data_IF_819844064723
#
_entry.id   IF_819844064723
#
_cell.length_a   1.000
_cell.length_b   1.000
_cell.length_c   1.000
_cell.angle_alpha   90.00
_cell.angle_beta   90.00
_cell.angle_gamma   90.00
#
_symmetry.space_group_name_H-M   'P 1'
#
loop_
_entity.id
_entity.type
_entity.pdbx_description
1 polymer ?
#
# COMPACT_ATOMS: atom_id res chain seq x y z
N UNK A 1 28.27 35.23 -51.77
CA UNK A 1 28.91 33.85 -51.38
C UNK A 1 28.79 33.48 -50.09
N UNK A 2 27.71 33.95 -49.10
CA UNK A 2 27.91 33.98 -47.77
C UNK A 2 26.94 32.82 -47.62
N UNK A 3 26.03 32.68 -48.25
CA UNK A 3 24.67 31.72 -47.34
C UNK A 3 25.38 29.93 -47.38
N UNK A 4 26.11 29.34 -48.56
CA UNK A 4 26.39 28.32 -48.39
C UNK A 4 27.48 27.64 -47.57
N UNK A 5 27.92 28.90 -46.35
CA UNK A 5 29.09 28.27 -45.42
C UNK A 5 27.99 27.80 -44.33
N UNK A 6 27.20 28.93 -43.91
CA UNK A 6 26.21 28.82 -42.48
C UNK A 6 25.66 27.22 -42.54
N UNK A 7 25.01 26.59 -43.59
CA UNK A 7 24.28 25.40 -43.88
C UNK A 7 25.11 24.60 -43.64
N UNK A 8 26.50 23.96 -43.74
CA UNK A 8 27.42 23.28 -43.74
C UNK A 8 28.16 23.30 -42.21
N UNK A 9 28.18 24.00 -41.70
CA UNK A 9 28.37 24.39 -40.06
C UNK A 9 27.28 22.95 -38.71
N UNK A 10 25.76 23.81 -39.49
CA UNK A 10 25.00 22.74 -39.03
C UNK A 10 24.71 21.49 -39.35
N UNK A 11 25.81 20.42 -39.87
CA UNK A 11 24.86 19.48 -40.54
C UNK A 11 25.89 18.07 -40.02
N UNK A 12 27.13 18.40 -39.26
CA UNK A 12 27.69 17.07 -38.89
C UNK A 12 27.62 17.09 -37.01
N UNK A 13 28.78 18.31 -37.01
CA UNK A 13 29.12 18.42 -35.33
C UNK A 13 27.40 19.00 -34.03
N UNK A 14 26.56 19.69 -35.22
CA UNK A 14 25.26 20.16 -34.30
C UNK A 14 24.24 19.19 -34.15
N UNK A 15 24.01 17.81 -35.60
CA UNK A 15 23.00 16.61 -35.03
C UNK A 15 23.53 15.94 -34.04
N UNK A 16 25.12 15.55 -34.02
CA UNK A 16 25.62 14.93 -32.75
C UNK A 16 25.49 15.36 -31.83
N UNK A 17 25.32 16.55 -30.98
CA UNK A 17 25.30 16.98 -30.08
C UNK A 17 23.42 17.26 -30.07
N UNK A 18 22.44 17.31 -30.71
CA UNK A 18 21.45 17.23 -30.48
C UNK A 18 21.27 15.53 -30.26
N UNK A 19 21.33 14.83 -31.10
CA UNK A 19 20.93 13.40 -30.45
C UNK A 19 21.47 13.18 -29.43
N UNK A 20 22.68 13.63 -29.03
CA UNK A 20 23.42 13.40 -27.58
C UNK A 20 22.42 13.60 -26.45
N UNK A 21 21.63 15.28 -26.84
CA UNK A 21 20.67 15.88 -25.84
C UNK A 21 19.59 15.22 -25.19
N UNK A 22 19.19 14.62 -27.24
CA UNK A 22 17.77 13.52 -26.81
C UNK A 22 18.03 12.48 -25.95
N UNK A 23 19.37 11.95 -26.07
CA UNK A 23 19.30 10.53 -25.58
C UNK A 23 19.65 10.96 -24.30
N UNK A 24 19.97 11.98 -23.27
CA UNK A 24 20.20 12.39 -22.44
C UNK A 24 18.76 12.84 -21.27
N UNK A 25 17.52 13.48 -22.43
CA UNK A 25 16.47 13.84 -22.19
C UNK A 25 15.50 12.59 -21.64
N UNK A 26 16.05 11.18 -22.73
CA UNK A 26 15.60 9.73 -22.41
C UNK A 26 15.89 9.50 -21.28
N UNK A 27 16.59 9.13 -21.15
CA UNK A 27 17.62 8.69 -19.47
C UNK A 27 17.01 9.26 -18.85
N UNK A 28 16.81 10.70 -18.58
CA UNK A 28 16.52 10.91 -17.63
C UNK A 28 15.17 11.30 -17.23
N UNK A 29 14.10 10.86 -18.28
CA UNK A 29 12.94 10.20 -18.04
C UNK A 29 12.54 8.85 -17.61
N UNK A 30 13.47 8.02 -17.99
CA UNK A 30 13.31 6.76 -17.89
C UNK A 30 13.48 6.57 -16.45
N UNK A 31 14.82 7.13 -16.15
CA UNK A 31 15.31 7.55 -14.67
C UNK A 31 14.29 7.38 -13.63
N UNK A 32 13.26 8.65 -14.59
CA UNK A 32 12.05 9.73 -12.87
C UNK A 32 11.59 8.43 -13.34
N UNK A 33 11.19 7.91 -14.23
CA UNK A 33 9.42 6.31 -14.30
C UNK A 33 9.89 5.69 -13.44
N UNK A 34 11.40 5.05 -13.45
CA UNK A 34 11.88 4.30 -12.33
C UNK A 34 11.70 4.32 -10.68
N UNK A 35 12.25 5.87 -10.51
CA UNK A 35 11.87 6.18 -9.26
C UNK A 35 10.36 6.52 -8.80
N UNK A 36 9.25 6.78 -9.59
CA UNK A 36 7.37 6.70 -9.21
C UNK A 36 7.69 5.54 -9.15
N UNK A 37 8.28 3.96 -10.14
CA UNK A 37 7.58 2.54 -9.59
C UNK A 37 8.06 2.67 -8.08
N UNK A 38 9.15 2.65 -7.94
CA UNK A 38 9.86 2.15 -7.07
C UNK A 38 8.89 3.16 -5.68
N UNK A 39 8.69 4.23 -5.51
CA UNK A 39 7.92 4.84 -4.41
C UNK A 39 6.01 4.43 -4.30
N UNK A 40 6.22 4.28 -5.60
CA UNK A 40 4.47 3.06 -5.57
C UNK A 40 4.44 1.94 -4.61
N UNK A 41 6.18 1.03 -5.12
CA UNK A 41 6.53 0.20 -4.68
C UNK A 41 6.64 -0.20 -2.99
N UNK A 42 7.25 0.95 -2.44
CA UNK A 42 7.37 1.30 -1.22
C UNK A 42 6.32 1.18 -0.47
N UNK A 43 5.64 2.36 -0.77
CA UNK A 43 4.47 2.96 -0.66
C UNK A 43 3.21 1.15 -0.47
N UNK A 44 2.85 0.25 -1.61
CA UNK A 44 2.72 -1.04 -1.26
C UNK A 44 3.49 -1.94 -0.16
N UNK A 45 4.42 -1.97 -0.15
CA UNK A 45 5.13 -2.23 1.12
C UNK A 45 5.22 -2.43 2.67
N UNK A 46 5.01 -0.73 2.50
CA UNK A 46 4.95 -0.28 3.73
C UNK A 46 3.32 -0.27 4.38
N UNK A 47 2.38 -0.33 3.81
CA UNK A 47 0.79 -0.36 4.06
C UNK A 47 0.57 -1.79 4.49
N UNK A 48 1.45 -2.84 3.42
CA UNK A 48 0.95 -4.41 3.81
C UNK A 48 1.57 -5.13 4.62
N UNK A 49 2.78 -4.35 5.57
CA UNK A 49 3.33 -4.82 6.41
C UNK A 49 2.63 -3.71 8.15
N UNK A 50 2.54 -2.55 7.75
CA UNK A 50 1.60 -1.93 8.89
C UNK A 50 -0.08 -2.88 8.89
N UNK A 51 -1.24 -3.35 8.33
CA UNK A 51 -1.92 -4.08 7.90
C UNK A 51 -1.64 -5.08 8.46
N UNK A 52 -0.45 -6.21 8.25
CA UNK A 52 0.00 -7.51 9.28
C UNK A 52 0.02 -7.20 10.49
N UNK A 53 0.71 -6.22 10.96
CA UNK A 53 0.76 -5.80 12.33
C UNK A 53 -0.29 -5.36 12.75
N UNK A 54 -1.17 -4.62 12.16
CA UNK A 54 -2.67 -4.48 12.76
C UNK A 54 -3.38 -5.70 13.32
N UNK A 55 -3.44 -6.65 11.60
CA UNK A 55 -3.92 -7.72 12.15
C UNK A 55 -3.21 -8.37 13.65
N UNK A 56 -2.17 -8.72 13.56
CA UNK A 56 -1.51 -9.29 14.27
C UNK A 56 -1.92 -8.95 16.26
N UNK A 57 -1.27 -7.21 16.28
CA UNK A 57 -1.47 -6.76 17.34
C UNK A 57 -3.29 -6.89 18.11
N UNK A 58 -4.34 -6.97 17.32
CA UNK A 58 -5.37 -6.81 17.38
C UNK A 58 -6.11 -8.30 17.82
N UNK A 59 -5.56 -9.13 17.20
CA UNK A 59 -5.56 -10.42 17.48
C UNK A 59 -5.24 -11.14 18.97
N UNK A 60 -4.13 -10.59 19.33
CA UNK A 60 -3.53 -10.76 20.57
C UNK A 60 -4.03 -10.65 21.49
N UNK A 61 -4.43 -8.86 21.19
CA UNK A 61 -5.05 -8.02 22.38
C UNK A 61 -6.57 -8.43 22.86
N UNK A 62 -7.31 -9.23 21.41
CA UNK A 62 -8.75 -9.93 21.68
C UNK A 62 -8.81 -10.90 22.31
N UNK A 63 -7.26 -11.56 22.22
CA UNK A 63 -7.22 -13.04 22.86
C UNK A 63 -8.01 -13.64 23.90
N UNK A 64 -7.76 -12.84 24.93
CA UNK A 64 -8.59 -13.20 26.67
C UNK A 64 -10.09 -13.05 25.95
N UNK A 65 -10.66 -12.56 25.51
CA UNK A 65 -12.05 -12.18 25.02
C UNK A 65 -13.01 -13.40 24.60
N UNK A 66 -11.80 -14.01 23.41
CA UNK A 66 -12.55 -15.40 22.19
C UNK A 66 -11.72 -16.37 23.13
N UNK A 67 -10.85 -16.74 24.04
CA UNK A 67 -10.63 -18.12 24.39
C UNK A 67 -11.43 -18.24 25.79
N UNK A 68 -12.14 -17.22 26.24
CA UNK A 68 -13.15 -17.34 27.63
C UNK A 68 -14.40 -18.28 26.59
N UNK A 69 -14.83 -17.72 25.86
CA UNK A 69 -16.16 -18.35 25.14
C UNK A 69 -15.52 -19.77 24.59
N UNK A 70 -14.70 -19.82 23.99
CA UNK A 70 -13.99 -20.93 23.38
C UNK A 70 -13.90 -21.98 24.47
N UNK A 71 -14.09 -21.90 25.79
CA UNK A 71 -13.39 -22.55 27.10
C UNK A 71 -14.87 -23.01 27.28
N UNK A 72 -15.96 -22.29 27.44
CA UNK A 72 -17.03 -22.30 27.58
C UNK A 72 -17.89 -23.60 26.90
N UNK A 73 -17.25 -23.77 25.56
CA UNK A 73 -17.88 -25.09 24.66
C UNK A 73 -18.62 -24.04 23.40
N UNK A 74 -18.78 -22.89 23.24
CA UNK A 74 -19.40 -22.33 22.29
C UNK A 74 -18.81 -22.20 20.94
N UNK A 75 -19.75 -22.58 20.13
CA UNK A 75 -19.16 -22.73 18.64
C UNK A 75 -17.91 -21.80 17.67
N UNK A 76 -16.65 -22.31 17.08
CA UNK A 76 -16.13 -21.47 16.89
C UNK A 76 -16.06 -19.99 15.70
N UNK A 77 -17.49 -20.07 15.20
CA UNK A 77 -17.68 -19.52 13.74
C UNK A 77 -18.00 -17.95 14.21
N UNK A 78 -18.84 -17.69 15.08
CA UNK A 78 -19.23 -16.26 15.44
C UNK A 78 -18.06 -15.48 16.22
N UNK A 79 -17.23 -16.13 17.28
CA UNK A 79 -16.58 -15.29 18.27
C UNK A 79 -15.35 -15.51 17.35
N UNK A 80 -14.74 -15.73 16.18
CA UNK A 80 -13.47 -15.41 15.64
C UNK A 80 -13.77 -14.51 14.61
N UNK A 81 -14.89 -14.05 14.02
CA UNK A 81 -15.06 -12.86 13.67
C UNK A 81 -14.88 -11.71 14.06
N UNK A 82 -15.32 -11.67 15.15
CA UNK A 82 -15.29 -10.73 16.16
C UNK A 82 -14.20 -10.19 16.73
N UNK A 83 -12.93 -10.92 16.67
CA UNK A 83 -11.35 -11.47 16.64
C UNK A 83 -10.59 -9.79 16.53
N UNK A 84 -11.28 -9.52 14.96
CA UNK A 84 -10.30 -8.67 14.18
C UNK A 84 -11.56 -7.96 13.70
N UNK A 85 -11.72 -6.43 13.40
CA UNK A 85 -12.75 -5.72 13.21
C UNK A 85 -11.75 -4.57 12.24
N UNK A 86 -12.58 -4.27 11.06
CA UNK A 86 -12.62 -3.27 9.97
C UNK A 86 -12.18 -1.84 10.96
N UNK A 87 -12.74 -1.39 11.93
CA UNK A 87 -12.75 -0.40 12.96
C UNK A 87 -11.20 -0.34 13.23
N UNK A 88 -10.83 -1.49 13.67
CA UNK A 88 -9.71 -1.34 14.94
C UNK A 88 -8.80 -1.42 13.84
N UNK A 89 -8.61 -2.32 12.54
CA UNK A 89 -7.31 -2.06 11.81
C UNK A 89 -6.91 -0.53 11.57
N UNK A 90 -8.47 0.24 10.85
CA UNK A 90 -8.20 1.42 10.84
C UNK A 90 -7.57 2.18 12.08
N UNK A 91 -7.83 2.24 12.71
CA UNK A 91 -7.40 3.06 14.10
C UNK A 91 -6.07 3.12 14.30
N UNK A 92 -5.39 1.54 14.39
CA UNK A 92 -3.99 0.91 14.27
C UNK A 92 -3.66 1.42 13.22
N UNK A 93 -3.65 1.33 11.97
CA UNK A 93 -2.80 2.07 10.72
C UNK A 93 -2.76 3.22 10.98
N UNK A 94 -4.13 4.30 11.71
CA UNK A 94 -4.08 5.45 11.13
C UNK A 94 -3.07 6.03 12.60
N UNK A 95 -2.77 4.95 13.49
CA UNK A 95 -1.43 5.42 14.63
C UNK A 95 -0.17 5.27 14.11
N UNK A 96 -0.18 3.97 13.42
CA UNK A 96 0.77 3.58 12.98
C UNK A 96 1.67 4.37 11.93
N UNK A 97 0.55 4.60 10.72
CA UNK A 97 1.10 5.40 9.55
C UNK A 97 1.19 6.59 9.63
N UNK A 98 0.43 7.69 10.43
CA UNK A 98 -0.17 8.89 10.72
C UNK A 98 -0.70 9.21 10.06
N UNK A 99 -1.83 8.35 9.44
CA UNK A 99 -2.90 8.57 8.53
C UNK A 99 -3.84 9.41 9.62
N UNK A 100 -5.16 10.61 8.30
CA UNK A 100 -5.77 11.41 8.89
C UNK A 100 -6.83 10.31 7.97
N UNK A 101 -7.83 9.88 9.54
CA UNK A 101 -9.26 9.58 8.91
C UNK A 101 -10.09 10.76 7.94
N UNK A 102 -10.66 10.50 7.02
CA UNK A 102 -11.64 11.00 6.43
C UNK A 102 -12.82 10.14 5.89
N UNK A 103 -14.14 10.65 6.31
CA UNK A 103 -15.86 9.51 5.63
C UNK A 103 -15.00 8.19 5.26
N UNK A 104 -14.74 7.26 6.12
CA UNK A 104 -14.54 5.86 5.19
C UNK A 104 -12.99 5.59 4.86
N UNK A 105 -12.55 6.46 4.53
CA UNK A 105 -10.87 6.50 4.03
C UNK A 105 -9.74 6.47 5.00
N UNK A 106 -8.87 6.36 4.67
CA UNK A 106 -7.50 6.89 5.67
C UNK A 106 -6.67 7.82 4.57
N UNK A 107 -6.29 8.58 4.61
CA UNK A 107 -5.67 9.63 3.94
C UNK A 107 -3.92 9.64 4.32
N UNK A 108 -3.08 9.73 3.83
CA UNK A 108 -1.55 10.52 4.04
C UNK A 108 -1.42 11.50 3.32
N UNK A 109 -1.45 12.64 4.27
CA UNK A 109 -0.70 14.05 4.31
C UNK A 109 0.85 13.89 3.92
N UNK A 110 1.12 14.88 3.09
CA UNK A 110 2.37 15.14 3.25
C UNK A 110 2.26 16.62 4.06
N UNK A 111 3.96 17.45 4.33
CA UNK A 111 3.76 18.49 4.88
C UNK A 111 3.52 19.72 4.17
N UNK A 112 3.10 19.66 3.29
CA UNK A 112 2.25 20.85 2.19
C UNK A 112 0.61 20.52 1.80
N UNK A 113 0.36 19.15 2.76
CA UNK A 113 -1.06 19.33 2.79
C UNK A 113 -1.84 18.50 1.85
N UNK A 114 -0.52 17.85 0.72
CA UNK A 114 -1.08 17.40 -0.35
C UNK A 114 -1.36 15.59 0.00
N UNK A 115 -2.27 15.09 -0.75
CA UNK A 115 -2.59 13.64 -0.60
C UNK A 115 -1.59 12.97 -1.22
N UNK A 116 -0.74 12.13 -0.34
CA UNK A 116 0.84 11.26 -0.42
C UNK A 116 0.01 9.77 -1.53
N UNK A 117 -1.30 9.36 -0.54
CA UNK A 117 -1.82 7.87 -0.84
C UNK A 117 -3.40 8.05 0.03
N UNK A 118 -4.17 7.21 -0.45
CA UNK A 118 -5.44 7.11 0.10
C UNK A 118 -6.04 5.53 0.56
N UNK A 119 -6.31 4.99 1.36
CA UNK A 119 -6.69 3.63 1.56
C UNK A 119 -8.32 3.84 1.71
N UNK A 120 -8.73 2.74 1.30
CA UNK A 120 -10.43 3.34 0.94
C UNK A 120 -10.98 1.24 1.03
N UNK A 121 -12.06 1.42 1.01
CA UNK A 121 -12.86 -0.10 0.84
C UNK A 121 -12.38 -1.51 1.90
N UNK A 122 -11.78 -0.74 3.11
CA UNK A 122 -11.14 -1.91 4.23
C UNK A 122 -12.41 -2.85 4.51
N UNK A 123 -11.80 -3.83 4.06
CA UNK A 123 -12.77 -5.20 4.62
C UNK A 123 -12.32 -6.08 5.36
N UNK A 124 -12.84 -7.21 6.06
CA UNK A 124 -11.82 -8.04 6.89
C UNK A 124 -12.73 -9.22 6.99
N UNK A 125 -12.21 -10.45 6.04
CA UNK A 125 -12.60 -11.64 5.93
C UNK A 125 -12.01 -12.63 6.91
N UNK A 126 -12.26 -14.01 7.17
CA UNK A 126 -11.98 -14.70 8.13
C UNK A 126 -11.80 -15.95 6.95
N UNK A 127 -10.71 -16.60 6.09
CA UNK A 127 -10.51 -17.39 5.49
C UNK A 127 -10.45 -18.52 6.18
N UNK A 128 -9.64 -19.11 6.93
CA UNK A 128 -9.61 -19.85 7.75
C UNK A 128 -9.52 -20.20 8.90
N UNK A 129 -10.16 -21.25 9.53
CA UNK A 129 -10.12 -21.30 11.22
C UNK A 129 -9.50 -22.79 11.38
N UNK A 130 -8.68 -23.46 12.15
CA UNK A 130 -8.60 -24.45 12.32
C UNK A 130 -8.03 -24.72 13.45
N UNK A 131 -9.56 -25.45 14.73
CA UNK A 131 -8.99 -25.58 15.69
C UNK A 131 -8.45 -27.25 16.03
N UNK A 132 -7.32 -27.50 16.28
CA UNK A 132 -6.77 -28.17 16.87
C UNK A 132 -6.41 -28.05 18.70
N UNK A 133 -6.37 -29.81 18.74
CA UNK A 133 -6.72 -30.02 20.43
C UNK A 133 -6.17 -28.58 21.20
N UNK A 134 -4.74 -28.27 21.05
CA UNK A 134 -4.18 -27.70 21.67
C UNK A 134 -3.60 -26.13 20.95
N UNK A 135 -4.19 -25.97 19.85
CA UNK A 135 -3.57 -24.95 18.89
C UNK A 135 -4.77 -24.23 18.14
N UNK A 136 -5.23 -22.96 18.39
CA UNK A 136 -6.20 -22.43 17.26
C UNK A 136 -5.68 -21.73 15.92
N UNK A 137 -5.43 -21.81 15.19
CA UNK A 137 -4.92 -21.50 13.46
C UNK A 137 -6.15 -20.60 12.98
N UNK A 138 -5.77 -18.81 12.85
CA UNK A 138 -6.64 -18.25 12.18
C UNK A 138 -6.17 -17.41 10.87
N UNK A 139 -6.67 -17.30 9.80
CA UNK A 139 -6.11 -16.66 8.82
C UNK A 139 -7.23 -15.49 8.27
N UNK A 140 -6.55 -14.60 8.49
CA UNK A 140 -7.64 -13.27 8.16
C UNK A 140 -6.91 -12.73 6.85
N UNK A 141 -8.30 -12.41 5.81
CA UNK A 141 -7.71 -11.63 4.22
C UNK A 141 -8.14 -10.25 4.77
N UNK A 142 -7.24 -9.37 4.76
CA UNK A 142 -7.48 -8.16 4.95
C UNK A 142 -7.88 -7.50 3.41
N UNK A 143 -8.86 -6.85 2.69
CA UNK A 143 -8.98 -6.18 1.39
C UNK A 143 -8.74 -4.86 1.56
N UNK A 144 -8.53 -4.24 0.32
CA UNK A 144 -8.30 -2.77 0.53
C UNK A 144 -8.14 -2.40 -0.89
N UNK A 145 -8.32 -1.16 -1.32
CA UNK A 145 -8.28 -0.30 -2.39
C UNK A 145 -7.01 0.93 -1.95
N UNK A 146 -5.95 0.80 -2.54
CA UNK A 146 -4.87 1.41 -2.32
C UNK A 146 -4.74 2.71 -3.50
N UNK A 147 -5.06 3.84 -3.30
CA UNK A 147 -4.93 5.12 -4.60
C UNK A 147 -3.63 5.95 -4.11
N UNK A 148 -3.13 5.70 -5.13
CA UNK A 148 -1.74 6.49 -5.29
C UNK A 148 -1.57 7.54 -6.16
N UNK A 149 -1.62 8.87 -5.70
CA UNK A 149 -1.50 10.35 -6.84
C UNK A 149 -0.15 10.19 -7.34
N UNK A 150 -0.35 10.04 -8.71
CA UNK A 150 0.88 10.21 -9.70
C UNK A 150 0.96 12.00 -9.53
N UNK A 151 2.09 11.97 -9.02
CA UNK A 151 2.01 13.62 -9.25
C UNK A 151 3.52 13.29 -10.46
N UNK A 152 3.25 13.28 -11.83
CA UNK A 152 4.24 13.89 -12.38
C UNK A 152 4.06 15.29 -13.26
N UNK A 153 5.29 15.18 -14.32
CA UNK A 153 4.79 16.23 -15.12
C UNK A 153 3.49 16.48 -16.15
N UNK A 154 2.79 15.29 -16.39
CA UNK A 154 1.26 14.88 -16.36
C UNK A 154 0.61 14.89 -15.44
N UNK A 155 -0.73 15.54 -15.12
CA UNK A 155 -1.81 14.95 -14.64
C UNK A 155 -2.16 13.69 -14.97
N UNK A 156 -1.66 12.43 -14.50
CA UNK A 156 -2.50 11.47 -15.05
C UNK A 156 -3.58 10.45 -13.73
N UNK A 157 -3.72 11.44 -12.90
CA UNK A 157 -4.74 11.36 -12.06
C UNK A 157 -3.77 10.26 -10.41
N UNK A 158 -5.11 9.46 -10.33
CA UNK A 158 -4.91 8.22 -9.08
C UNK A 158 -4.61 7.39 -9.85
N UNK A 159 -3.77 6.42 -9.24
CA UNK A 159 -3.54 4.60 -9.61
C UNK A 159 -4.64 4.04 -8.68
N UNK A 160 -5.64 3.77 -8.60
CA UNK A 160 -6.07 2.40 -7.47
C UNK A 160 -5.36 1.07 -8.10
N UNK A 161 -4.95 0.53 -7.07
CA UNK A 161 -4.23 0.17 -6.79
C UNK A 161 -5.57 -1.36 -5.32
N UNK A 162 -5.96 -2.62 -6.11
CA UNK A 162 -6.64 -3.40 -5.04
C UNK A 162 -5.43 -4.57 -4.61
N UNK A 163 -5.55 -4.50 -3.00
CA UNK A 163 -4.34 -4.98 -2.73
C UNK A 163 -5.26 -5.84 -1.31
N UNK A 164 -4.83 -7.07 -1.40
CA UNK A 164 -5.41 -8.67 -0.20
C UNK A 164 -4.22 -8.51 0.72
N UNK A 165 -4.34 -8.70 1.88
CA UNK A 165 -3.32 -9.27 3.02
C UNK A 165 -3.95 -10.17 3.33
N UNK A 166 -3.08 -11.43 3.90
CA UNK A 166 -3.05 -12.41 4.43
C UNK A 166 -2.28 -12.43 5.37
N UNK A 167 -2.75 -12.38 7.23
CA UNK A 167 -2.34 -12.53 8.21
C UNK A 167 -2.95 -13.73 8.94
N UNK A 168 -1.83 -14.48 9.25
CA UNK A 168 -2.60 -15.95 10.28
C UNK A 168 -1.66 -15.50 11.73
N UNK A 169 -2.96 -15.89 12.70
CA UNK A 169 -2.63 -15.78 13.99
C UNK A 169 -2.71 -17.13 14.37
N UNK A 170 -1.73 -17.65 15.69
CA UNK A 170 -2.34 -18.88 15.96
C UNK A 170 -1.71 -18.73 17.30
N UNK A 171 -2.30 -18.93 18.41
CA UNK A 171 -2.60 -18.98 19.96
C UNK A 171 -2.38 -20.88 20.23
N UNK A 172 -1.17 -20.48 21.43
CA UNK A 172 -1.37 -22.35 21.85
C UNK A 172 -1.64 -21.97 23.05
N UNK A 173 -2.61 -22.83 23.78
CA UNK A 173 -3.05 -23.07 24.98
C UNK A 173 -1.94 -23.50 25.63
#
# INVERSE_FOLDING_TARGET
MTQKCICRILSKKGMASLKSLLLFFIIMLLLAFMLQIFMVYNICNTVNTSVRRAVMSIAAANKQDVFSSLREGNTLCDDVTSLVTASEIRDNMSDDLGLSADEGSLEKLGSSGECFYKISGLNVDVIDSTSMEHDINVVFEVKFDLEVPVSSFWDFGAFTIPMSVKSGYTAKY
#
